data_IF_798518230652
#
_entry.id   IF_798518230652
#
_cell.length_a   1.000
_cell.length_b   1.000
_cell.length_c   1.000
_cell.angle_alpha   90.00
_cell.angle_beta   90.00
_cell.angle_gamma   90.00
#
_symmetry.space_group_name_H-M   'P 1'
#
loop_
_entity.id
_entity.type
_entity.pdbx_description
1 polymer ?
#
# COMPACT_ATOMS: atom_id res chain seq x y z
N UNK A 1 -3.51 -1.51 12.16
CA UNK A 1 -3.74 -2.62 10.89
C UNK A 1 -5.04 -2.89 10.64
N UNK A 2 -5.83 -3.25 11.18
CA UNK A 2 -7.04 -3.71 11.26
C UNK A 2 -7.71 -3.31 10.37
N UNK A 3 -7.93 -1.54 10.69
CA UNK A 3 -8.59 -0.75 9.89
C UNK A 3 -8.13 -0.97 8.12
N UNK A 4 -7.05 -1.13 7.83
CA UNK A 4 -6.19 -1.15 6.47
C UNK A 4 -6.88 -1.74 5.87
N UNK A 5 -7.20 -3.43 6.74
CA UNK A 5 -7.20 -4.50 5.93
C UNK A 5 -8.85 -4.42 5.75
N UNK A 6 -9.25 -3.75 6.58
CA UNK A 6 -11.08 -3.47 6.28
C UNK A 6 -11.64 -2.79 5.23
N UNK A 7 -10.85 -1.28 4.67
CA UNK A 7 -11.16 -0.78 3.73
C UNK A 7 -10.35 -1.33 2.61
N UNK A 8 -9.11 -2.26 2.57
CA UNK A 8 -8.71 -3.00 1.43
C UNK A 8 -9.28 -3.99 1.22
N UNK A 9 -10.32 -4.46 1.88
CA UNK A 9 -11.70 -5.18 1.82
C UNK A 9 -12.97 -4.84 1.21
N UNK A 10 -13.11 -3.98 1.96
CA UNK A 10 -14.22 -3.35 1.02
C UNK A 10 -14.05 -2.61 -0.42
N UNK A 11 -12.57 -2.00 -0.64
CA UNK A 11 -12.73 -1.87 -1.80
C UNK A 11 -12.49 -2.64 -3.11
N UNK A 12 -11.81 -4.13 -2.28
CA UNK A 12 -12.04 -5.12 -3.59
C UNK A 12 -13.32 -5.50 -3.62
N UNK A 13 -14.44 -5.63 -2.54
CA UNK A 13 -15.63 -6.21 -3.00
C UNK A 13 -16.79 -5.32 -3.66
N UNK A 14 -16.30 -3.85 -3.51
CA UNK A 14 -17.02 -2.54 -4.43
C UNK A 14 -16.00 -2.09 -5.94
N UNK A 15 -15.52 -2.76 -6.09
CA UNK A 15 -13.88 -2.56 -7.33
C UNK A 15 -13.65 -1.26 -7.10
N UNK A 16 -13.31 -0.71 -6.13
CA UNK A 16 -12.95 0.62 -6.19
C UNK A 16 -11.26 0.61 -6.23
N UNK A 17 -10.80 1.89 -6.43
CA UNK A 17 -9.10 2.36 -6.44
C UNK A 17 -8.67 2.32 -4.96
N UNK A 18 -7.75 1.89 -4.56
CA UNK A 18 -7.30 2.30 -3.36
C UNK A 18 -5.56 2.47 -3.48
N UNK A 19 -5.50 3.64 -2.61
CA UNK A 19 -3.60 4.22 -2.41
C UNK A 19 -3.69 4.05 -1.05
N UNK A 20 -2.80 3.50 -0.68
CA UNK A 20 -2.64 3.64 0.75
C UNK A 20 -0.86 3.56 0.77
N UNK A 21 -0.68 4.55 1.72
CA UNK A 21 1.01 4.78 2.26
C UNK A 21 0.88 4.31 3.86
N UNK A 22 2.29 3.57 3.53
CA UNK A 22 2.80 3.57 4.94
C UNK A 22 3.92 3.96 5.56
N UNK A 23 4.53 4.91 6.52
CA UNK A 23 5.64 5.74 7.24
C UNK A 23 6.18 4.79 8.54
N UNK A 24 7.18 4.28 8.77
CA UNK A 24 7.82 4.00 9.96
C UNK A 24 9.37 4.64 9.61
N UNK A 25 9.86 4.83 10.90
CA UNK A 25 11.22 5.56 11.11
C UNK A 25 11.36 7.09 9.86
N UNK A 26 12.84 5.94 9.34
CA UNK A 26 12.69 5.97 7.72
C UNK A 26 12.27 5.74 6.61
N UNK A 27 11.54 4.37 6.44
CA UNK A 27 10.59 4.05 5.64
C UNK A 27 9.69 4.12 5.20
N UNK A 28 8.93 4.44 3.81
CA UNK A 28 8.18 4.81 3.26
C UNK A 28 7.42 3.59 2.51
N UNK A 29 6.24 3.31 1.97
CA UNK A 29 5.71 2.24 1.53
C UNK A 29 4.11 2.96 0.89
N UNK A 30 4.37 2.84 -0.29
CA UNK A 30 3.33 3.26 -1.35
C UNK A 30 2.81 1.90 -1.84
N UNK A 31 1.18 1.72 -1.74
CA UNK A 31 0.80 0.87 -2.55
C UNK A 31 -0.51 1.16 -3.29
N UNK A 32 -0.62 0.54 -4.45
CA UNK A 32 -1.85 1.21 -5.21
C UNK A 32 -2.57 0.04 -6.06
N UNK A 33 -3.93 -0.41 -5.22
CA UNK A 33 -4.34 -1.57 -6.01
C UNK A 33 -5.84 -0.83 -6.70
N UNK A 34 -5.75 -1.57 -8.29
CA UNK A 34 -7.00 -1.09 -8.83
C UNK A 34 -8.08 -2.25 -9.23
N UNK A 35 -8.96 -2.75 -7.97
CA UNK A 35 -9.67 -3.54 -8.21
C UNK A 35 -10.40 -3.91 -9.47
N UNK A 36 -10.97 -2.78 -9.94
CA UNK A 36 -11.25 -2.69 -11.53
C UNK A 36 -10.78 -3.51 -12.51
N UNK A 37 -8.93 -4.04 -12.41
CA UNK A 37 -8.66 -4.46 -13.04
C UNK A 37 -8.43 -6.19 -12.95
N UNK A 38 -8.85 -7.02 -13.67
CA UNK A 38 -8.65 -8.20 -13.31
C UNK A 38 -6.99 -9.11 -12.79
N UNK A 39 -6.99 -9.93 -12.01
CA UNK A 39 -5.91 -10.51 -11.17
C UNK A 39 -5.21 -9.48 -10.42
N UNK A 40 -5.91 -7.87 -10.10
CA UNK A 40 -5.43 -6.75 -8.94
C UNK A 40 -4.81 -7.56 -7.62
N UNK A 41 -3.60 -7.81 -7.29
CA UNK A 41 -3.60 -8.11 -5.79
C UNK A 41 -4.06 -7.19 -4.85
N UNK A 42 -4.10 -7.39 -3.88
CA UNK A 42 -5.27 -6.47 -2.51
C UNK A 42 -3.96 -6.94 -1.15
N UNK A 43 -4.21 -6.22 -0.10
CA UNK A 43 -3.34 -5.62 1.09
C UNK A 43 -3.71 -7.33 1.63
N UNK A 44 -4.15 -8.21 1.08
CA UNK A 44 -4.00 -9.44 2.00
C UNK A 44 -2.45 -10.42 0.92
N UNK A 45 -2.90 -10.09 0.09
CA UNK A 45 -1.74 -10.41 -0.65
C UNK A 45 -0.59 -10.29 -0.53
N UNK A 46 -0.17 -9.06 0.04
CA UNK A 46 1.07 -8.42 1.14
C UNK A 46 1.54 -9.55 2.43
N UNK A 47 -0.59 -9.44 2.94
CA UNK A 47 0.29 -9.43 4.48
C UNK A 47 -1.37 -10.42 4.65
N UNK A 48 -0.35 -12.25 4.55
CA UNK A 48 -1.95 -12.56 4.87
C UNK A 48 -2.35 -12.86 5.93
N UNK A 49 -1.56 -12.50 6.88
CA UNK A 49 -2.14 -12.64 8.24
C UNK A 49 -1.69 -11.41 8.83
N UNK A 50 -2.40 -11.16 10.34
CA UNK A 50 -2.68 -10.28 10.67
C UNK A 50 -1.54 -10.14 12.19
N UNK A 51 -0.14 -9.35 12.23
CA UNK A 51 0.82 -9.46 12.74
C UNK A 51 0.15 -9.70 14.38
N UNK A 52 0.42 -10.80 15.01
CA UNK A 52 -0.07 -10.46 16.53
C UNK A 52 0.35 -9.96 17.75
N UNK A 53 1.56 -9.82 17.11
CA UNK A 53 2.80 -8.71 17.79
C UNK A 53 1.87 -7.18 17.44
N UNK A 54 1.49 -6.15 18.64
CA UNK A 54 1.33 -4.56 18.20
C UNK A 54 2.51 -4.78 17.95
N UNK A 55 2.41 -3.81 16.05
CA UNK A 55 3.44 -3.19 16.02
C UNK A 55 3.22 -1.93 16.70
N UNK A 56 3.42 -1.19 17.47
CA UNK A 56 3.05 -0.84 18.56
C UNK A 56 3.94 0.49 18.95
N UNK A 57 4.92 0.16 18.11
CA UNK A 57 6.54 1.15 18.61
C UNK A 57 6.49 2.18 17.65
N UNK A 58 5.63 2.61 16.92
CA UNK A 58 5.66 3.89 16.19
C UNK A 58 5.62 5.70 17.22
N UNK A 59 4.82 4.61 18.10
CA UNK A 59 5.01 6.14 19.22
C UNK A 59 6.60 6.02 20.04
N UNK A 60 7.06 5.22 20.09
CA UNK A 60 8.62 5.37 20.31
C UNK A 60 9.78 5.70 19.63
N UNK A 61 9.55 5.42 18.46
CA UNK A 61 10.32 5.35 17.67
C UNK A 61 10.93 6.81 16.97
N UNK A 62 9.81 7.47 16.77
CA UNK A 62 9.99 8.64 15.63
C UNK A 62 9.41 8.52 14.62
N UNK A 63 9.19 9.47 13.36
CA UNK A 63 8.86 9.32 12.16
C UNK A 63 9.72 10.89 11.40
N UNK A 64 10.41 10.52 10.58
CA UNK A 64 11.01 11.65 9.58
C UNK A 64 9.90 12.58 9.22
N UNK A 65 9.43 13.44 9.50
CA UNK A 65 8.05 14.69 8.89
C UNK A 65 8.30 14.87 7.23
N UNK A 66 9.67 14.84 6.96
CA UNK A 66 9.57 15.13 5.56
C UNK A 66 8.72 13.85 4.48
N UNK A 67 9.26 12.49 5.17
CA UNK A 67 8.95 11.01 4.91
C UNK A 67 7.30 11.01 4.48
N UNK A 68 6.60 11.91 5.67
CA UNK A 68 5.14 11.99 5.71
C UNK A 68 4.97 12.25 4.29
N UNK A 69 5.60 13.94 4.34
CA UNK A 69 5.13 14.99 2.74
C UNK A 69 5.46 14.17 1.77
N UNK A 70 6.76 13.50 1.46
CA UNK A 70 7.28 12.72 0.44
C UNK A 70 5.72 11.18 -0.35
N UNK A 71 5.57 10.81 0.81
CA UNK A 71 4.75 9.58 0.61
C UNK A 71 3.41 10.24 0.35
N UNK A 72 3.23 11.22 0.98
CA UNK A 72 1.63 12.08 0.59
C UNK A 72 1.61 12.41 -0.77
N UNK A 73 2.49 13.23 -0.82
CA UNK A 73 2.70 13.40 -2.62
C UNK A 73 2.67 12.60 -3.37
N UNK A 74 3.42 11.39 -3.22
CA UNK A 74 3.30 10.25 -4.10
C UNK A 74 1.98 9.98 -3.95
N UNK A 75 1.59 9.47 -3.01
CA UNK A 75 -0.24 9.09 -3.20
C UNK A 75 -1.15 9.90 -3.82
N UNK A 76 -0.62 10.82 -4.11
CA UNK A 76 -1.52 11.91 -4.42
C UNK A 76 -1.59 12.20 -5.81
N UNK A 77 -0.11 11.94 -6.33
CA UNK A 77 0.31 11.89 -7.94
C UNK A 77 -0.33 10.50 -8.45
N UNK A 78 0.17 9.06 -7.74
CA UNK A 78 -0.47 7.77 -7.97
C UNK A 78 -2.43 7.94 -8.49
N UNK A 79 -3.16 8.54 -7.42
CA UNK A 79 -4.25 9.70 -7.70
C UNK A 79 -4.85 9.81 -8.71
N UNK A 80 -3.95 10.58 -9.28
CA UNK A 80 -4.38 11.48 -10.86
C UNK A 80 -3.66 10.59 -11.80
N UNK A 81 -2.73 10.00 -11.81
CA UNK A 81 -2.29 8.39 -12.66
C UNK A 81 -3.36 7.43 -12.61
N UNK A 82 -3.84 7.37 -11.62
CA UNK A 82 -5.19 6.08 -12.09
C UNK A 82 -6.20 6.60 -11.95
N UNK A 83 -6.69 7.80 -11.97
CA UNK A 83 -7.94 8.25 -12.72
C UNK A 83 -8.25 8.56 -13.84
N UNK A 84 -6.69 9.42 -14.59
CA UNK A 84 -6.14 9.62 -15.89
C UNK A 84 -5.97 8.25 -16.86
N UNK A 85 -5.87 7.24 -16.07
CA UNK A 85 -5.67 5.71 -16.78
C UNK A 85 -4.15 6.28 -17.56
N UNK A 86 -2.64 6.41 -16.77
CA UNK A 86 -1.83 6.72 -17.12
C UNK A 86 -0.83 5.24 -17.60
N UNK A 87 -0.21 4.83 -18.42
CA UNK A 87 0.38 4.37 -18.89
C UNK A 87 1.11 3.80 -17.89
N UNK A 88 2.05 2.36 -17.50
CA UNK A 88 2.89 2.11 -15.77
C UNK A 88 2.33 2.06 -14.77
N UNK A 89 0.96 2.28 -14.54
CA UNK A 89 0.33 2.41 -13.35
C UNK A 89 1.31 1.48 -12.27
N UNK A 90 1.17 2.31 -10.98
CA UNK A 90 2.17 1.60 -9.63
C UNK A 90 1.40 0.05 -9.34
N UNK A 91 0.11 0.07 -9.85
CA UNK A 91 -1.14 -0.92 -9.43
C UNK A 91 -0.53 -2.21 -9.64
N UNK A 92 -0.07 -3.48 -8.24
CA UNK A 92 0.01 -4.32 -8.49
C UNK A 92 1.67 -4.44 -7.78
N UNK A 93 2.05 -3.18 -7.70
CA UNK A 93 3.73 -2.66 -7.16
C UNK A 93 3.54 -2.28 -5.86
N UNK A 94 4.33 -2.43 -5.05
CA UNK A 94 4.44 -1.83 -4.06
C UNK A 94 6.11 -0.67 -4.25
N UNK A 95 5.79 0.59 -4.19
CA UNK A 95 7.08 1.49 -4.20
C UNK A 95 7.59 1.84 -2.35
N UNK A 96 8.75 1.49 -2.59
CA UNK A 96 9.33 1.61 -0.91
C UNK A 96 10.42 2.37 -1.61
N UNK A 97 11.00 3.38 -0.09
CA UNK A 97 11.37 4.67 0.08
C UNK A 97 12.43 4.44 1.01
N UNK A 98 13.45 4.39 1.45
CA UNK A 98 14.45 4.86 2.11
C UNK A 98 14.91 6.48 2.21
N UNK A 99 14.28 6.78 2.84
CA UNK A 99 14.76 8.45 3.19
C UNK A 99 16.18 9.13 3.90
N UNK A 100 16.41 7.64 4.78
CA UNK A 100 18.15 8.37 5.22
C UNK A 100 19.09 7.70 4.11
N UNK A 101 18.86 6.61 3.31
CA UNK A 101 19.51 6.76 2.17
C UNK A 101 19.49 6.77 0.60
N UNK A 102 18.26 7.64 0.75
CA UNK A 102 17.73 8.27 -0.72
C UNK A 102 17.30 6.82 -1.72
N UNK A 103 16.91 5.84 -1.40
CA UNK A 103 16.90 4.92 -1.97
C UNK A 103 15.84 4.22 -2.57
N UNK A 104 14.70 4.04 -3.42
CA UNK A 104 13.99 3.77 -4.37
C UNK A 104 13.83 2.85 -4.56
N UNK A 105 12.39 1.83 -4.65
CA UNK A 105 12.84 0.78 -5.18
C UNK A 105 11.24 0.50 -5.14
N UNK A 106 11.03 -0.11 -6.46
CA UNK A 106 10.04 -0.91 -6.84
C UNK A 106 9.56 -2.61 -6.61
N UNK A 107 8.96 -2.80 -6.31
CA UNK A 107 8.50 -4.19 -6.16
C UNK A 107 7.31 -5.17 -7.11
N UNK A 108 6.91 -5.75 -7.48
CA UNK A 108 6.15 -5.92 -8.03
C UNK A 108 5.20 -7.18 -6.84
N UNK A 109 4.22 -7.20 -6.65
CA UNK A 109 3.08 -7.60 -5.62
C UNK A 109 2.51 -9.22 -6.95
N UNK A 110 2.94 -9.90 -5.84
CA UNK A 110 1.85 -11.45 -7.10
C UNK A 110 0.89 -11.37 -5.98
N UNK A 111 -0.45 -11.76 -7.00
CA UNK A 111 -1.33 -11.96 -6.16
C UNK A 111 -1.82 -13.42 -5.30
N UNK A 112 -1.64 -13.90 -4.52
CA UNK A 112 -2.54 -14.93 -3.55
C UNK A 112 -3.53 -15.32 -4.16
N UNK A 113 -3.95 -16.62 -4.64
CA UNK A 113 -5.01 -17.15 -4.68
C UNK A 113 -5.63 -17.39 -3.66
N UNK A 114 -4.70 -17.72 -2.50
CA UNK A 114 -5.68 -17.48 -1.09
C UNK A 114 -6.44 -16.75 -0.33
N UNK A 115 -6.35 -15.55 -1.06
CA UNK A 115 -6.60 -14.25 -0.20
C UNK A 115 -8.04 -14.07 0.01
N UNK A 116 -8.84 -14.22 -1.14
CA UNK A 116 -9.94 -14.24 -1.17
C UNK A 116 -10.69 -14.95 -0.57
N UNK A 117 -10.48 -16.54 -0.10
CA UNK A 117 -10.94 -16.77 0.86
C UNK A 117 -11.08 -16.55 2.62
N UNK A 118 -10.80 -15.38 2.44
CA UNK A 118 -10.11 -14.45 3.50
C UNK A 118 -11.01 -12.98 3.56
N UNK A 119 -11.57 -12.85 2.74
CA UNK A 119 -12.41 -11.69 2.35
C UNK A 119 -13.81 -11.74 2.76
N UNK A 120 -14.98 -11.37 3.52
CA UNK A 120 -15.88 -11.65 4.16
C UNK A 120 -16.97 -10.70 3.45
#
# INVERSE_FOLDING_TARGET
FKLKLLISDYCYKYKKILICGAINKFDGHVFVFNFKKKNSPCLRCFMPEIPTTDMMDCQNEGVLSTLAGMIGTIMANEAIREILNFENSLCGNILIINAENLLIKKIKLNKNKNCIKKIK
#
